data_IF_076776313989
#
_entry.id   IF_076776313989
#
_cell.length_a   1.000
_cell.length_b   1.000
_cell.length_c   1.000
_cell.angle_alpha   90.00
_cell.angle_beta   90.00
_cell.angle_gamma   90.00
#
_symmetry.space_group_name_H-M   'P 1'
#
loop_
_entity.id
_entity.type
_entity.pdbx_description
1 polymer ?
#
# COMPACT_ATOMS: atom_id res chain seq x y z
N UNK A 1 -22.20 -52.77 19.44
CA UNK A 1 -20.59 -52.77 19.08
C UNK A 1 -20.98 -51.29 18.60
N UNK A 2 -19.81 -50.02 19.29
CA UNK A 2 -20.01 -48.91 19.47
C UNK A 2 -19.19 -48.32 18.05
N UNK A 3 -19.50 -47.49 17.35
CA UNK A 3 -18.84 -47.20 16.17
C UNK A 3 -18.40 -45.84 16.71
N UNK A 4 -17.70 -45.18 17.25
CA UNK A 4 -17.27 -43.57 17.75
C UNK A 4 -16.73 -43.52 16.09
N UNK A 5 -17.76 -42.54 15.87
CA UNK A 5 -17.15 -41.52 14.58
C UNK A 5 -16.89 -40.28 15.16
N UNK A 6 -15.39 -39.67 15.17
CA UNK A 6 -15.08 -38.29 15.28
C UNK A 6 -15.44 -37.07 14.56
N UNK A 7 -15.90 -36.26 15.55
CA UNK A 7 -16.12 -35.20 14.91
C UNK A 7 -14.90 -34.48 14.41
N UNK A 8 -14.66 -34.86 13.10
CA UNK A 8 -13.31 -33.88 12.46
C UNK A 8 -13.44 -32.34 12.30
N UNK A 9 -13.83 -31.66 13.61
CA UNK A 9 -13.36 -30.24 13.66
C UNK A 9 -12.05 -30.08 13.34
N UNK A 10 -12.02 -29.76 12.09
CA UNK A 10 -11.05 -28.79 11.37
C UNK A 10 -11.17 -27.42 11.48
N UNK A 11 -11.08 -27.18 12.86
CA UNK A 11 -10.95 -25.20 12.81
C UNK A 11 -9.46 -25.35 11.93
N UNK A 12 -9.90 -24.96 10.45
CA UNK A 12 -8.90 -24.31 9.45
C UNK A 12 -8.42 -22.69 9.78
N UNK A 13 -8.04 -23.14 10.93
CA UNK A 13 -7.65 -21.40 11.04
C UNK A 13 -6.03 -21.03 10.06
N UNK A 14 -6.64 -20.53 9.09
CA UNK A 14 -5.86 -20.63 7.66
C UNK A 14 -6.03 -19.20 7.78
N UNK A 15 -5.08 -18.59 8.66
CA UNK A 15 -4.92 -17.22 8.68
C UNK A 15 -5.47 -16.11 7.27
N UNK A 16 -6.33 -15.35 8.24
CA UNK A 16 -6.85 -14.13 6.94
C UNK A 16 -6.00 -13.30 6.81
N UNK A 17 -5.23 -13.62 5.39
CA UNK A 17 -4.48 -11.72 5.26
C UNK A 17 -4.80 -11.00 5.69
N UNK A 18 -4.59 -10.67 7.02
CA UNK A 18 -4.72 -9.69 7.86
C UNK A 18 -3.88 -7.83 7.50
N UNK A 19 -2.36 -8.61 6.74
CA UNK A 19 -1.78 -7.84 5.90
C UNK A 19 -1.48 -7.62 4.27
N UNK A 20 -2.49 -7.13 3.47
CA UNK A 20 -1.89 -6.81 2.77
C UNK A 20 -0.43 -6.38 2.40
N UNK A 21 0.60 -7.34 2.00
CA UNK A 21 2.31 -7.00 2.07
C UNK A 21 2.25 -5.12 1.37
N UNK A 22 2.73 -4.46 2.18
CA UNK A 22 3.14 -2.96 2.49
C UNK A 22 3.59 -2.98 0.74
N UNK A 23 2.94 -2.12 -0.26
CA UNK A 23 4.05 -1.84 -1.90
C UNK A 23 5.42 -1.05 -1.18
N UNK A 24 6.38 -2.04 -1.68
CA UNK A 24 7.51 -1.05 -0.87
C UNK A 24 8.29 0.11 -2.61
N UNK A 25 8.22 1.14 -2.13
CA UNK A 25 8.43 2.15 -3.00
C UNK A 25 10.21 1.58 -3.33
N UNK A 26 11.15 1.64 -4.06
CA UNK A 26 12.26 2.38 -4.36
C UNK A 26 11.76 3.59 -5.17
N UNK A 27 12.67 4.34 -4.43
CA UNK A 27 12.66 5.92 -4.59
C UNK A 27 14.57 6.14 -5.70
N UNK A 28 14.42 6.46 -6.84
CA UNK A 28 15.25 7.13 -7.77
C UNK A 28 16.39 8.07 -7.05
N UNK A 29 14.98 9.11 -7.29
CA UNK A 29 15.66 10.70 -6.18
C UNK A 29 14.96 11.29 -5.26
N UNK A 30 15.13 12.12 -4.44
CA UNK A 30 14.29 13.08 -3.84
C UNK A 30 14.62 14.14 -3.29
N UNK A 31 14.07 15.52 -3.45
CA UNK A 31 14.29 16.26 -3.16
C UNK A 31 13.43 17.43 -2.41
N UNK A 32 14.24 18.08 -1.58
CA UNK A 32 13.10 18.77 -0.77
C UNK A 32 12.98 20.23 -1.64
N UNK A 33 11.39 21.27 -1.69
CA UNK A 33 11.18 22.49 -2.84
C UNK A 33 10.68 23.04 -1.80
N UNK A 34 10.12 23.83 -1.90
CA UNK A 34 8.85 24.70 -1.67
C UNK A 34 8.39 24.86 -2.72
N UNK A 35 7.17 24.75 -2.85
CA UNK A 35 5.15 25.10 -3.54
C UNK A 35 5.43 26.41 -3.59
N UNK A 36 5.56 26.75 -5.08
CA UNK A 36 5.47 28.14 -5.42
C UNK A 36 3.98 29.04 -5.00
N UNK A 37 3.26 28.02 -5.01
CA UNK A 37 1.55 28.90 -4.93
C UNK A 37 1.27 28.95 -3.36
N UNK A 38 1.88 27.96 -2.23
CA UNK A 38 1.64 27.82 -1.27
C UNK A 38 2.31 28.51 -0.24
N UNK A 39 3.81 28.21 -0.56
CA UNK A 39 4.80 28.76 -0.22
C UNK A 39 5.51 27.65 1.07
N UNK A 40 4.59 26.57 1.06
CA UNK A 40 5.09 25.70 1.82
C UNK A 40 6.07 24.38 1.39
N UNK A 41 6.77 24.05 2.22
CA UNK A 41 7.66 22.16 2.14
C UNK A 41 7.50 21.77 1.72
N UNK A 42 7.93 20.86 0.67
CA UNK A 42 7.10 19.75 -0.38
C UNK A 42 8.46 19.34 -0.58
N UNK A 43 8.43 17.65 -0.61
CA UNK A 43 9.39 16.44 -1.09
C UNK A 43 8.66 15.99 -1.91
N UNK A 44 9.33 16.01 -3.21
CA UNK A 44 9.20 15.46 -4.84
C UNK A 44 10.11 14.17 -4.44
N UNK A 45 9.24 12.92 -4.98
CA UNK A 45 10.07 11.99 -4.75
C UNK A 45 9.90 11.21 -6.41
N UNK A 46 10.86 10.90 -7.31
CA UNK A 46 11.22 10.29 -8.17
C UNK A 46 11.11 8.60 -8.26
N UNK A 47 10.45 7.76 -8.55
CA UNK A 47 10.38 6.34 -8.08
C UNK A 47 11.36 5.86 -9.16
N UNK A 48 11.59 4.59 -8.94
CA UNK A 48 12.38 3.85 -10.17
C UNK A 48 10.93 3.61 -11.31
N UNK A 49 11.84 2.84 -12.19
CA UNK A 49 10.31 2.27 -13.29
C UNK A 49 9.59 1.55 -12.74
N UNK A 50 10.52 0.33 -12.23
CA UNK A 50 9.38 -1.04 -11.69
C UNK A 50 8.93 -0.47 -10.39
N UNK A 51 9.15 0.36 -9.53
CA UNK A 51 8.22 1.43 -8.49
C UNK A 51 7.03 1.62 -9.15
N UNK A 52 7.14 2.80 -9.76
CA UNK A 52 6.40 3.64 -11.14
C UNK A 52 5.01 2.27 -11.74
N UNK A 53 5.36 1.97 -12.26
CA UNK A 53 5.00 0.54 -12.51
C UNK A 53 3.66 -0.28 -11.47
N UNK A 54 4.77 -0.61 -10.36
CA UNK A 54 3.96 -1.14 -9.20
C UNK A 54 2.72 -0.41 -8.88
N UNK A 55 3.38 0.94 -8.61
CA UNK A 55 2.61 2.28 -7.73
C UNK A 55 0.89 2.03 -9.05
N UNK A 56 1.31 2.61 -10.44
CA UNK A 56 0.23 2.58 -11.56
C UNK A 56 -0.57 1.31 -11.26
N UNK A 57 -0.18 -0.08 -11.13
CA UNK A 57 -1.06 -1.43 -10.60
C UNK A 57 -1.83 -0.80 -9.56
N UNK A 58 -0.69 -0.78 -8.74
CA UNK A 58 -1.90 -0.71 -7.31
C UNK A 58 -3.08 0.37 -7.21
N UNK A 59 -2.78 1.99 -8.13
CA UNK A 59 -3.49 2.85 -7.80
C UNK A 59 -4.93 2.47 -8.58
N UNK A 60 -4.81 2.38 -9.80
CA UNK A 60 -5.93 1.61 -10.73
C UNK A 60 -6.34 0.72 -10.14
N UNK A 61 -6.27 -0.11 -9.45
CA UNK A 61 -7.23 -1.26 -9.20
C UNK A 61 -7.40 -0.63 -7.41
N UNK A 62 -7.45 0.62 -7.07
CA UNK A 62 -7.75 0.90 -5.42
C UNK A 62 -8.57 2.60 -5.77
N UNK A 63 -9.09 2.92 -7.27
CA UNK A 63 -9.49 4.22 -6.86
C UNK A 63 -10.97 4.06 -6.03
N UNK A 64 -10.87 5.30 -5.23
CA UNK A 64 -11.96 5.32 -4.16
C UNK A 64 -11.80 5.57 -2.91
N UNK A 65 -10.35 4.11 -2.63
CA UNK A 65 -10.01 3.75 -1.39
C UNK A 65 -8.84 4.63 -0.83
N UNK A 66 -9.13 5.18 0.38
CA UNK A 66 -7.71 5.26 1.57
C UNK A 66 -6.45 4.38 0.75
N UNK A 67 -5.43 5.26 0.75
CA UNK A 67 -3.74 4.38 0.84
C UNK A 67 -3.53 4.98 2.31
N UNK A 68 -2.10 3.73 3.00
CA UNK A 68 -1.32 4.69 4.01
C UNK A 68 0.08 5.01 2.91
N UNK A 69 0.51 6.44 3.27
CA UNK A 69 2.16 6.46 2.81
C UNK A 69 3.10 6.75 4.17
N UNK A 70 3.55 4.86 4.18
CA UNK A 70 4.52 5.21 5.41
C UNK A 70 6.15 5.32 5.22
N UNK A 71 6.53 5.94 5.81
CA UNK A 71 8.03 6.23 6.30
C UNK A 71 8.62 5.55 7.53
N UNK A 72 9.21 4.91 7.30
CA UNK A 72 10.41 3.98 8.68
C UNK A 72 8.92 3.16 8.99
N UNK A 73 8.02 2.43 8.50
CA UNK A 73 7.05 1.92 9.37
C UNK A 73 5.88 3.07 9.98
N UNK A 74 5.86 4.35 9.79
CA UNK A 74 5.27 5.49 10.58
C UNK A 74 4.56 6.35 9.09
N UNK A 75 2.99 6.16 9.36
CA UNK A 75 2.08 6.52 8.43
C UNK A 75 2.53 7.97 8.39
N UNK A 76 2.83 8.69 7.29
CA UNK A 76 2.94 10.35 7.02
C UNK A 76 1.88 10.59 6.21
N UNK A 77 0.80 9.97 5.35
CA UNK A 77 0.00 10.66 4.76
C UNK A 77 -1.02 9.39 4.58
N UNK A 78 -2.16 9.91 4.33
CA UNK A 78 -3.65 8.66 3.94
C UNK A 78 -4.30 8.91 2.82
N UNK A 79 -3.86 9.62 2.01
CA UNK A 79 -4.57 10.14 0.98
C UNK A 79 -5.67 9.23 0.33
N UNK A 80 -7.07 9.59 -0.14
CA UNK A 80 -8.06 8.91 -1.09
C UNK A 80 -7.30 8.97 -2.33
N UNK A 81 -7.51 7.77 -2.94
CA UNK A 81 -6.94 7.76 -4.40
C UNK A 81 -8.26 8.20 -5.09
N UNK A 82 -7.64 9.29 -6.08
CA UNK A 82 -8.76 9.96 -6.69
C UNK A 82 -9.10 9.00 -8.83
N UNK A 83 -7.31 9.10 -9.05
CA UNK A 83 -7.68 8.31 -9.85
C UNK A 83 -6.17 7.44 -9.97
N UNK A 84 -6.10 6.73 -11.07
CA UNK A 84 -4.86 6.26 -11.56
C UNK A 84 -3.90 7.01 -11.53
N UNK A 85 -2.68 6.75 -10.88
CA UNK A 85 -1.47 7.34 -11.03
C UNK A 85 -0.09 6.78 -11.80
N UNK A 86 -0.24 6.59 -13.19
CA UNK A 86 0.50 6.35 -13.99
C UNK A 86 1.99 6.73 -14.79
N UNK A 87 2.97 8.26 -13.60
CA UNK A 87 4.00 8.11 -13.89
C UNK A 87 4.33 9.76 -13.09
#
# INVERSE_FOLDING_TARGET
MIRRHLITLVMASLAWPALAEPLRLAVAYASASVDAATGQPVIDFRMTEDSAKAFAELTAANVGRTMELRIDGKTVLAPVIREPILG
#
